data_IF_931562163230
#
_entry.id   IF_931562163230
#
_cell.length_a   1.000
_cell.length_b   1.000
_cell.length_c   1.000
_cell.angle_alpha   90.00
_cell.angle_beta   90.00
_cell.angle_gamma   90.00
#
_symmetry.space_group_name_H-M   'P 1'
#
loop_
_entity.id
_entity.type
_entity.pdbx_description
1 polymer ?
#
# COMPACT_ATOMS: atom_id res chain seq x y z
N UNK A 1 -17.28 24.94 -12.83
CA UNK A 1 -16.78 24.01 -12.98
C UNK A 1 -17.18 22.22 -12.63
N UNK A 2 -16.89 21.46 -13.61
CA UNK A 2 -17.25 19.80 -13.47
C UNK A 2 -16.54 19.72 -12.42
N UNK A 3 -17.19 19.23 -11.82
CA UNK A 3 -16.16 19.16 -9.84
C UNK A 3 -15.79 17.35 -10.04
N UNK A 4 -15.40 16.94 -11.14
CA UNK A 4 -14.98 15.57 -11.37
C UNK A 4 -14.61 15.17 -9.88
N UNK A 5 -15.89 14.11 -9.08
CA UNK A 5 -15.33 13.76 -7.40
C UNK A 5 -14.45 12.60 -7.39
N UNK A 6 -13.51 13.21 -6.90
CA UNK A 6 -11.93 12.10 -6.23
C UNK A 6 -12.70 11.05 -5.67
N UNK A 7 -12.30 9.39 -6.45
CA UNK A 7 -12.49 8.56 -5.62
C UNK A 7 -11.61 8.19 -3.96
N UNK A 8 -11.84 8.50 -3.07
CA UNK A 8 -10.26 8.05 -2.29
C UNK A 8 -10.74 6.53 -1.67
N UNK A 9 -10.13 5.62 -1.61
CA UNK A 9 -9.45 4.36 -1.13
C UNK A 9 -8.48 4.34 0.31
N UNK A 10 -8.86 4.06 1.41
CA UNK A 10 -8.15 4.03 2.24
C UNK A 10 -7.15 2.29 2.65
N UNK A 11 -6.40 2.20 2.69
CA UNK A 11 -5.57 0.78 3.33
C UNK A 11 -5.36 0.88 4.46
N UNK A 12 -6.24 0.36 5.57
CA UNK A 12 -5.93 0.54 6.79
C UNK A 12 -5.91 -1.16 7.72
N UNK A 13 -5.03 -0.68 8.44
CA UNK A 13 -5.01 -2.33 9.56
C UNK A 13 -6.29 -2.19 10.38
N UNK A 14 -7.18 -1.80 10.69
CA UNK A 14 -8.32 -1.21 11.51
C UNK A 14 -9.12 -0.07 11.46
N UNK A 15 -9.47 -0.17 12.73
CA UNK A 15 -10.61 1.45 13.04
C UNK A 15 -9.82 2.27 13.98
N UNK A 16 -8.30 2.07 14.67
CA UNK A 16 -7.77 3.04 15.06
C UNK A 16 -6.60 3.27 14.29
N UNK A 17 -6.62 4.64 14.38
CA UNK A 17 -5.57 5.33 13.57
C UNK A 17 -4.61 6.22 14.47
N UNK A 18 -3.24 6.55 13.93
CA UNK A 18 -2.71 8.06 14.34
C UNK A 18 -3.60 9.55 14.71
N UNK A 19 -3.24 10.15 15.46
CA UNK A 19 -3.61 11.49 15.32
C UNK A 19 -3.90 11.81 13.95
N UNK A 20 -2.48 12.08 13.75
CA UNK A 20 -2.25 13.31 12.29
C UNK A 20 -2.61 12.13 11.54
N UNK A 21 -3.24 10.74 11.02
CA UNK A 21 -3.77 9.92 10.14
C UNK A 21 -5.42 11.07 10.26
N UNK A 22 -5.96 10.53 11.33
CA UNK A 22 -7.18 10.88 11.03
C UNK A 22 -7.31 12.32 10.80
N UNK A 23 -6.53 13.61 11.48
CA UNK A 23 -6.45 15.15 11.16
C UNK A 23 -6.12 14.79 9.09
N UNK A 24 -5.66 14.05 8.46
CA UNK A 24 -5.50 13.95 7.07
C UNK A 24 -6.68 13.60 7.10
N UNK A 25 -7.46 12.09 7.04
CA UNK A 25 -8.64 11.87 6.63
C UNK A 25 -10.14 12.75 6.82
N UNK A 26 -10.00 13.64 7.95
CA UNK A 26 -10.76 14.41 8.32
C UNK A 26 -9.99 15.77 7.04
N UNK A 27 -9.23 15.75 6.94
CA UNK A 27 -8.86 17.46 5.85
C UNK A 27 -9.44 16.88 4.64
N UNK A 28 -8.74 15.53 4.17
CA UNK A 28 -9.29 14.80 2.60
C UNK A 28 -11.13 14.69 2.73
N UNK A 29 -11.53 14.84 3.68
CA UNK A 29 -13.40 14.60 3.58
C UNK A 29 -13.89 16.00 3.76
N UNK A 30 -13.11 17.22 4.48
CA UNK A 30 -13.91 18.40 4.24
C UNK A 30 -13.35 19.43 2.93
N UNK A 31 -12.84 18.63 1.86
CA UNK A 31 -12.70 19.16 0.50
C UNK A 31 -13.84 18.93 -0.27
N UNK A 32 -14.49 19.77 -1.34
CA UNK A 32 -15.22 19.73 -1.98
C UNK A 32 -15.18 18.64 -3.00
N UNK A 33 -15.80 17.66 -3.54
CA UNK A 33 -15.55 16.75 -4.90
C UNK A 33 -14.89 15.73 -4.48
N UNK A 34 -14.72 15.36 -2.95
CA UNK A 34 -13.58 14.02 -2.41
C UNK A 34 -15.26 12.90 -1.59
N UNK A 35 -14.90 11.77 -1.96
CA UNK A 35 -16.19 10.91 -1.53
C UNK A 35 -14.92 9.73 -1.04
N UNK A 36 -14.92 8.94 -0.43
CA UNK A 36 -14.56 8.03 0.61
C UNK A 36 -15.37 7.12 0.15
N UNK A 37 -14.78 5.88 -0.82
CA UNK A 37 -15.34 4.90 -1.69
C UNK A 37 -15.19 3.49 -0.95
N UNK A 38 -13.68 3.13 -0.19
CA UNK A 38 -13.27 2.50 0.04
C UNK A 38 -12.61 2.28 1.44
N UNK A 39 -12.78 1.45 1.93
CA UNK A 39 -11.84 1.04 3.19
C UNK A 39 -11.24 -0.32 3.18
N UNK A 40 -10.17 -0.37 2.90
CA UNK A 40 -9.14 -2.01 3.07
C UNK A 40 -8.91 -2.20 4.00
N UNK A 41 -9.19 -3.26 5.16
CA UNK A 41 -8.66 -3.61 6.17
C UNK A 41 -7.88 -5.27 6.27
N UNK A 42 -7.10 -4.96 6.66
CA UNK A 42 -6.32 -6.41 7.16
C UNK A 42 -6.92 -7.08 7.93
N UNK A 43 -7.39 -8.70 7.58
CA UNK A 43 -7.97 -8.91 8.33
C UNK A 43 -6.87 -9.54 9.41
N UNK A 44 -7.51 -9.45 10.90
CA UNK A 44 -7.10 -9.76 12.00
C UNK A 44 -6.14 -11.22 12.21
N UNK A 45 -7.26 -12.20 11.84
CA UNK A 45 -6.84 -13.29 12.05
C UNK A 45 -5.75 -14.26 11.69
N UNK A 46 -4.94 -13.16 10.56
CA UNK A 46 -3.89 -13.81 10.01
C UNK A 46 -2.19 -13.26 10.71
N UNK A 47 -2.59 -12.14 11.57
CA UNK A 47 -1.69 -11.72 12.62
C UNK A 47 -0.71 -13.30 13.54
N UNK A 48 0.12 -13.85 12.44
CA UNK A 48 0.32 -15.02 13.34
C UNK A 48 1.71 -14.20 14.16
N UNK A 49 1.16 -14.96 15.53
CA UNK A 49 2.07 -14.35 16.86
C UNK A 49 3.53 -14.84 16.63
N UNK A 50 4.29 -13.99 15.93
CA UNK A 50 5.51 -14.23 15.78
C UNK A 50 6.58 -14.49 16.66
N UNK A 51 6.88 -16.03 17.06
CA UNK A 51 7.23 -16.46 18.46
C UNK A 51 8.26 -15.61 18.77
N UNK A 52 7.87 -14.44 19.69
CA UNK A 52 8.76 -13.66 20.44
C UNK A 52 10.02 -13.83 21.32
N UNK A 53 9.86 -15.49 21.61
CA UNK A 53 10.94 -15.72 22.55
C UNK A 53 12.56 -16.39 22.27
N UNK A 54 12.59 -16.37 20.80
CA UNK A 54 13.86 -16.61 20.20
C UNK A 54 14.87 -15.60 20.32
N UNK A 55 14.13 -14.21 20.25
CA UNK A 55 14.69 -12.81 19.61
C UNK A 55 15.36 -12.35 20.92
N UNK A 56 14.90 -12.59 22.15
CA UNK A 56 14.68 -11.66 23.16
C UNK A 56 15.98 -12.08 24.09
N UNK A 57 17.24 -13.13 23.29
CA UNK A 57 18.28 -13.58 23.85
C UNK A 57 19.64 -12.87 23.57
N UNK A 58 19.08 -12.25 22.27
CA UNK A 58 20.22 -11.30 21.79
C UNK A 58 20.05 -10.16 21.52
N UNK A 59 19.04 -9.16 22.28
CA UNK A 59 18.18 -8.16 22.40
C UNK A 59 19.13 -7.14 22.95
N UNK A 60 19.59 -6.16 21.77
CA UNK A 60 20.64 -5.15 22.11
C UNK A 60 19.92 -3.92 22.84
N UNK A 61 20.33 -3.65 24.35
CA UNK A 61 20.16 -2.89 25.42
C UNK A 61 19.74 -1.89 24.88
N UNK A 62 20.40 -1.53 23.52
CA UNK A 62 20.53 -0.05 23.26
C UNK A 62 19.41 0.06 22.35
N UNK A 63 18.87 -0.21 21.98
CA UNK A 63 17.11 -0.55 21.06
C UNK A 63 16.28 -0.29 22.09
N UNK A 64 16.60 -1.27 23.53
CA UNK A 64 15.70 -1.06 25.02
C UNK A 64 15.50 0.60 25.24
N UNK A 65 16.96 1.19 25.31
CA UNK A 65 16.50 2.62 25.71
C UNK A 65 15.74 3.04 24.89
N UNK A 66 16.58 3.28 23.55
CA UNK A 66 15.54 4.12 22.86
C UNK A 66 14.41 4.11 22.66
N UNK A 67 13.49 2.54 22.71
CA UNK A 67 12.38 2.80 22.72
C UNK A 67 11.51 2.39 23.91
N UNK A 68 12.29 2.36 25.08
CA UNK A 68 11.66 3.20 26.58
C UNK A 68 11.59 4.71 26.51
N UNK A 69 12.76 5.03 25.97
CA UNK A 69 13.19 6.95 26.11
C UNK A 69 11.49 7.49 25.19
N UNK A 70 11.63 6.88 23.93
CA UNK A 70 10.22 7.08 22.66
C UNK A 70 9.22 6.94 23.88
N UNK A 71 9.05 5.75 24.25
CA UNK A 71 7.42 5.35 24.87
C UNK A 71 6.97 6.45 26.08
N UNK A 72 8.42 6.59 26.69
CA UNK A 72 7.81 7.65 27.88
C UNK A 72 8.30 9.43 27.74
N UNK A 73 8.86 9.26 26.91
CA UNK A 73 9.45 10.77 26.46
C UNK A 73 9.50 11.48 25.60
N UNK A 74 8.96 10.39 24.21
CA UNK A 74 8.70 10.87 22.96
C UNK A 74 7.66 10.69 23.00
N UNK A 75 6.56 11.59 23.44
CA UNK A 75 5.11 11.32 22.81
C UNK A 75 4.15 12.33 21.95
N UNK A 76 4.21 12.41 21.17
CA UNK A 76 3.80 13.59 20.15
C UNK A 76 2.49 13.50 20.07
N UNK A 77 1.98 14.31 20.11
CA UNK A 77 0.10 14.57 20.07
C UNK A 77 0.12 13.75 18.89
N UNK A 78 0.62 14.48 17.80
CA UNK A 78 0.32 13.56 16.48
C UNK A 78 0.40 11.98 16.49
N UNK A 79 0.70 11.31 17.22
CA UNK A 79 1.03 9.74 17.35
C UNK A 79 -0.22 9.46 18.70
N UNK A 80 -0.95 9.57 19.03
CA UNK A 80 -2.10 9.30 19.84
C UNK A 80 -2.92 8.71 19.18
N UNK A 81 -3.32 7.83 19.51
CA UNK A 81 -4.07 6.93 18.68
C UNK A 81 -5.68 7.52 19.20
N UNK A 82 -7.06 7.69 17.88
CA UNK A 82 -7.94 7.83 17.45
C UNK A 82 -8.81 6.55 16.78
N UNK A 83 -9.78 6.47 17.58
CA UNK A 83 -10.71 5.64 17.23
C UNK A 83 -12.00 6.50 16.06
N UNK A 84 -11.65 5.80 14.88
CA UNK A 84 -12.43 6.51 13.79
C UNK A 84 -13.73 5.56 12.98
N UNK A 85 -13.47 4.24 13.71
CA UNK A 85 -14.44 3.26 13.82
C UNK A 85 -16.63 3.53 13.24
N UNK A 86 -16.53 5.22 14.27
CA UNK A 86 -17.77 5.34 13.89
C UNK A 86 -17.94 6.33 12.79
N UNK A 87 -16.87 7.08 12.59
CA UNK A 87 -16.86 8.02 11.45
C UNK A 87 -16.83 7.66 9.83
N UNK A 88 -16.32 6.61 9.98
CA UNK A 88 -15.86 5.27 8.78
C UNK A 88 -16.77 4.77 8.89
N UNK A 89 -18.02 4.22 9.74
CA UNK A 89 -19.13 3.02 9.37
C UNK A 89 -19.59 3.10 8.18
N UNK A 90 -19.86 4.16 7.88
CA UNK A 90 -20.72 4.79 6.00
C UNK A 90 -20.07 4.38 4.83
N UNK A 91 -18.54 4.02 5.16
CA UNK A 91 -17.60 3.76 4.25
C UNK A 91 -17.96 1.98 3.65
N UNK A 92 -18.15 1.67 2.64
CA UNK A 92 -17.66 0.29 2.38
C UNK A 92 -16.46 -0.51 2.83
N UNK A 93 -16.44 -1.38 3.36
CA UNK A 93 -15.57 -1.93 4.16
C UNK A 93 -15.11 -3.43 2.89
N UNK A 94 -13.80 -3.92 3.08
CA UNK A 94 -13.13 -4.89 2.26
C UNK A 94 -11.97 -5.31 2.96
N UNK A 95 -12.30 -6.64 3.81
CA UNK A 95 -11.15 -7.36 4.47
C UNK A 95 -10.36 -8.53 3.24
N UNK A 96 -9.19 -8.03 3.35
CA UNK A 96 -8.05 -8.70 2.42
C UNK A 96 -6.71 -9.48 3.42
N UNK A 97 -6.67 -10.47 2.31
CA UNK A 97 -5.61 -11.42 2.80
C UNK A 97 -4.43 -11.10 2.37
N UNK A 98 -3.09 -10.41 2.37
CA UNK A 98 -1.95 -9.65 1.72
C UNK A 98 -1.16 -11.60 1.86
N UNK A 99 -0.66 -11.86 0.50
CA UNK A 99 0.48 -12.96 0.10
C UNK A 99 1.80 -12.50 1.23
N UNK A 100 2.22 -12.54 1.91
CA UNK A 100 3.80 -11.65 1.96
C UNK A 100 4.77 -12.72 1.28
N UNK A 101 5.20 -12.11 0.58
CA UNK A 101 6.66 -12.17 -0.10
C UNK A 101 7.95 -11.54 0.45
N UNK A 102 8.56 -12.24 1.36
CA UNK A 102 9.09 -11.47 2.22
C UNK A 102 8.87 -9.95 3.15
N UNK A 103 9.28 -8.96 2.35
CA UNK A 103 9.34 -7.79 2.74
C UNK A 103 7.73 -6.86 2.62
N UNK A 104 7.56 -7.98 1.03
CA UNK A 104 6.59 -7.10 0.54
C UNK A 104 5.03 -7.80 0.94
N UNK A 105 3.69 -7.25 0.44
CA UNK A 105 2.58 -7.99 0.76
C UNK A 105 2.00 -7.87 -1.09
N UNK A 106 1.30 -9.01 -1.17
CA UNK A 106 0.65 -8.69 -2.64
C UNK A 106 -1.02 -9.41 -2.34
N UNK A 107 -1.50 -8.78 -3.16
CA UNK A 107 -3.08 -9.14 -2.80
C UNK A 107 -3.58 -10.34 -4.17
N UNK A 108 -4.29 -10.56 -3.22
CA UNK A 108 -4.84 -12.16 -4.18
C UNK A 108 -5.68 -11.29 -5.43
N UNK A 109 -6.36 -11.44 -6.46
CA UNK A 109 -6.75 -11.15 -7.94
C UNK A 109 -8.03 -11.08 -7.87
N UNK A 110 -8.85 -12.00 -6.47
CA UNK A 110 -10.19 -11.42 -6.13
C UNK A 110 -10.45 -10.20 -5.09
N UNK A 111 -9.57 -10.26 -4.25
CA UNK A 111 -9.11 -8.80 -4.42
C UNK A 111 -8.61 -7.55 -4.54
N UNK A 112 -8.36 -7.73 -5.65
CA UNK A 112 -7.58 -7.03 -6.64
C UNK A 112 -9.40 -5.96 -7.13
N UNK A 113 -9.64 -7.32 -8.09
CA UNK A 113 -11.27 -7.53 -8.72
C UNK A 113 -12.13 -6.36 -7.73
N UNK A 114 -12.37 -7.09 -6.71
CA UNK A 114 -12.88 -6.28 -5.60
C UNK A 114 -12.63 -4.76 -5.42
N UNK A 115 -11.62 -4.33 -5.31
CA UNK A 115 -11.10 -2.63 -4.98
C UNK A 115 -11.08 -2.67 -6.59
N UNK A 116 -10.99 -3.07 -7.63
CA UNK A 116 -11.26 -2.05 -9.15
C UNK A 116 -12.75 -1.98 -9.31
N UNK A 117 -13.48 -2.64 -8.65
CA UNK A 117 -15.10 -2.81 -9.06
C UNK A 117 -15.46 -1.42 -8.46
N UNK A 118 -15.15 -0.68 -7.61
CA UNK A 118 -14.91 0.54 -6.41
C UNK A 118 -14.27 1.58 -7.12
N UNK A 119 -13.53 1.23 -7.92
CA UNK A 119 -12.67 2.74 -8.82
C UNK A 119 -12.12 3.59 -8.35
N UNK A 120 -11.27 3.60 -7.27
CA UNK A 120 -10.81 4.07 -6.42
C UNK A 120 -9.73 4.99 -7.35
N UNK A 121 -9.66 6.26 -7.49
CA UNK A 121 -8.69 6.92 -8.23
C UNK A 121 -7.57 7.36 -6.95
N UNK A 122 -7.45 7.66 -5.96
CA UNK A 122 -6.32 7.58 -5.25
C UNK A 122 -6.64 7.03 -4.17
N UNK A 123 -5.44 6.32 -4.01
CA UNK A 123 -5.47 4.97 -2.40
C UNK A 123 -4.58 5.30 -1.72
N UNK A 124 -4.89 6.01 -0.05
CA UNK A 124 -3.97 6.33 0.55
C UNK A 124 -3.63 5.34 1.49
N UNK A 125 -2.57 4.67 2.09
CA UNK A 125 -1.64 3.85 3.01
C UNK A 125 -1.23 4.44 3.91
N UNK A 126 -2.37 4.06 5.24
CA UNK A 126 -2.30 4.02 6.41
C UNK A 126 -1.64 2.86 7.20
N UNK A 127 -2.46 1.95 6.51
CA UNK A 127 -1.77 0.42 7.10
C UNK A 127 -0.83 -0.13 5.98
N UNK A 128 -0.88 -1.52 6.45
CA UNK A 128 0.40 -2.61 5.15
C UNK A 128 1.55 -2.32 4.97
N UNK A 129 2.67 -3.18 5.23
CA UNK A 129 3.65 -3.10 4.51
C UNK A 129 4.37 -2.96 3.29
N UNK A 130 5.29 -3.22 2.72
CA UNK A 130 5.52 -2.93 1.54
C UNK A 130 4.63 -3.20 0.55
N UNK A 131 3.64 -2.08 -0.38
CA UNK A 131 2.79 -2.71 -1.08
C UNK A 131 3.54 -3.37 -2.43
N UNK A 132 3.12 -4.42 -3.04
CA UNK A 132 3.81 -5.13 -4.47
C UNK A 132 2.57 -5.14 -5.30
N UNK A 133 3.17 -5.19 -6.73
CA UNK A 133 1.99 -5.76 -7.76
C UNK A 133 0.99 -5.13 -8.11
N UNK A 134 -0.25 -5.71 -8.91
CA UNK A 134 -1.11 -4.79 -9.20
C UNK A 134 -2.18 -3.90 -8.80
N UNK A 135 -1.96 -4.12 -6.94
CA UNK A 135 -2.94 -3.16 -6.19
C UNK A 135 -1.99 -1.60 -6.60
N UNK A 136 -0.80 -1.00 -6.96
CA UNK A 136 -0.44 -0.02 -7.56
C UNK A 136 -0.85 0.80 -8.73
N UNK A 137 -1.37 -0.24 -9.40
CA UNK A 137 -2.42 0.02 -10.88
C UNK A 137 -3.43 0.20 -10.68
N UNK A 138 -4.07 -0.29 -9.93
CA UNK A 138 -5.76 0.03 -9.32
C UNK A 138 -6.30 0.98 -9.20
N UNK A 139 -5.22 2.47 -8.72
CA UNK A 139 -5.64 3.69 -8.48
C UNK A 139 -5.06 4.52 -10.00
N UNK A 140 -5.96 5.20 -10.29
CA UNK A 140 -5.49 6.36 -11.24
C UNK A 140 -4.45 7.42 -11.36
N UNK A 141 -4.22 7.83 -10.05
CA UNK A 141 -3.21 8.61 -9.74
C UNK A 141 -2.42 8.07 -8.47
N UNK A 142 -1.90 6.78 -8.32
CA UNK A 142 -1.00 5.72 -7.44
C UNK A 142 0.26 6.64 -7.89
N UNK A 143 1.14 7.95 -6.92
CA UNK A 143 2.14 8.41 -6.76
C UNK A 143 3.09 7.19 -5.73
N UNK A 144 3.48 6.28 -6.73
CA UNK A 144 4.33 5.27 -6.19
C UNK A 144 5.30 5.12 -7.32
N UNK A 145 6.34 5.80 -7.01
CA UNK A 145 7.66 5.86 -7.61
C UNK A 145 7.95 4.32 -8.49
N UNK A 146 7.92 4.39 -9.88
CA UNK A 146 8.18 3.05 -10.74
C UNK A 146 9.69 2.91 -10.52
N UNK A 147 10.00 2.08 -9.82
CA UNK A 147 11.15 1.62 -10.13
C UNK A 147 11.02 0.15 -11.42
N UNK A 148 10.56 0.56 -12.47
CA UNK A 148 10.82 -0.38 -13.24
C UNK A 148 12.13 -0.52 -13.51
N UNK A 149 12.54 -2.04 -13.08
CA UNK A 149 14.04 -2.32 -13.18
C UNK A 149 13.70 -2.61 -14.55
N UNK A 150 14.11 -1.91 -15.49
CA UNK A 150 15.01 -2.23 -16.78
C UNK A 150 14.18 -3.68 -17.64
N UNK A 151 13.37 -3.43 -18.28
CA UNK A 151 12.93 -4.26 -19.73
C UNK A 151 14.41 -4.70 -20.08
N UNK A 152 14.92 -5.59 -20.20
CA UNK A 152 16.32 -6.26 -20.97
C UNK A 152 15.27 -5.97 -22.31
N UNK A 153 15.76 -5.31 -23.30
CA UNK A 153 14.74 -5.46 -24.92
C UNK A 153 16.26 -6.09 -25.29
N UNK A 154 16.35 -7.50 -25.27
CA UNK A 154 17.36 -8.57 -26.22
C UNK A 154 16.57 -8.10 -27.44
N UNK A 155 17.17 -7.48 -28.23
CA UNK A 155 17.28 -7.53 -29.51
C UNK A 155 16.29 -8.62 -30.89
N UNK A 156 15.56 -7.33 -31.43
CA UNK A 156 14.93 -7.57 -32.53
C UNK A 156 16.25 -8.12 -33.55
N UNK A 157 16.67 -9.70 -33.71
CA UNK A 157 16.93 -10.37 -34.84
C UNK A 157 16.01 -10.18 -35.98
N UNK A 158 15.78 -8.90 -36.75
CA UNK A 158 14.74 -9.14 -37.71
C UNK A 158 16.34 -9.95 -39.09
N UNK A 159 16.10 -11.22 -39.70
CA UNK A 159 16.55 -11.55 -40.33
C UNK A 159 16.11 -11.54 -41.84
N UNK A 160 16.56 -10.89 -42.95
CA UNK A 160 15.45 -10.47 -43.76
C UNK A 160 16.53 -9.95 -45.13
N UNK A 161 16.84 -10.51 -46.14
CA UNK A 161 17.82 -10.48 -47.57
C UNK A 161 19.11 -11.01 -47.27
N UNK A 162 19.51 -11.96 -47.96
CA UNK A 162 19.13 -12.36 -49.19
C UNK A 162 20.06 -11.44 -50.22
N UNK A 163 21.39 -11.85 -50.55
CA UNK A 163 22.19 -11.23 -51.34
C UNK A 163 23.81 -12.29 -51.80
N UNK A 164 23.24 -13.23 -52.51
CA UNK A 164 24.82 -14.13 -52.78
C UNK A 164 25.40 -13.20 -53.92
N UNK A 165 26.92 -13.27 -53.77
CA UNK A 165 28.23 -12.85 -54.27
C UNK A 165 28.75 -13.82 -54.42
N UNK A 166 29.01 -14.68 -55.98
CA UNK A 166 29.99 -15.64 -56.31
C UNK A 166 31.12 -14.25 -57.09
N UNK A 167 32.52 -15.21 -56.62
CA UNK A 167 33.59 -14.76 -57.80
C UNK A 167 34.03 -15.93 -58.25
N UNK A 168 33.88 -16.05 -59.46
CA UNK A 168 34.94 -16.64 -60.59
C UNK A 168 34.98 -15.84 -61.96
N UNK A 169 36.46 -16.09 -62.47
CA UNK A 169 37.24 -17.17 -61.97
C UNK A 169 38.45 -16.51 -61.69
#
# INVERSE_FOLDING_TARGET
>A
MPTEVLRVGILCNGGTFQRWQAESIAAVRAEPGVELVLLIERDAETASPKSTWTRALHYPWRTVLYRQYRKHWFRPKAMEPVDLSSELSNVPKIRCRPILRGHAELFEEADLALIRSHRPDVLLRFGFNILHGDILTVATHAYGATITGMRNTTAVGRRLSGRSWTPSP
#
